data_IF_106213545054
#
_entry.id   IF_106213545054
#
_cell.length_a   1.000
_cell.length_b   1.000
_cell.length_c   1.000
_cell.angle_alpha   90.00
_cell.angle_beta   90.00
_cell.angle_gamma   90.00
#
_symmetry.space_group_name_H-M   'P 1'
#
loop_
_entity.id
_entity.type
_entity.pdbx_description
1 polymer ?
#
# COMPACT_ATOMS: atom_id res chain seq x y z
N UNK A 1 28.18 2.02 -6.81
CA UNK A 1 28.69 1.99 -5.37
C UNK A 1 27.64 1.05 -4.72
N UNK A 2 28.68 0.51 -3.85
CA UNK A 2 28.33 -0.85 -3.08
C UNK A 2 28.08 -0.59 -1.94
N UNK A 3 27.00 -1.09 -1.57
CA UNK A 3 26.25 -1.82 -0.36
C UNK A 3 25.14 -2.71 0.09
N UNK A 4 25.27 -3.42 0.69
CA UNK A 4 24.70 -4.84 0.80
C UNK A 4 23.23 -4.24 0.78
N UNK A 5 22.27 -5.32 0.25
CA UNK A 5 21.00 -5.08 0.10
C UNK A 5 20.85 -5.33 1.53
N UNK A 6 20.23 -4.37 2.63
CA UNK A 6 19.15 -4.73 3.64
C UNK A 6 18.08 -5.56 3.17
N UNK A 7 18.08 -7.00 3.84
CA UNK A 7 16.57 -7.69 3.45
C UNK A 7 15.16 -6.73 4.17
N UNK A 8 15.43 -6.32 4.70
CA UNK A 8 14.52 -5.19 5.19
C UNK A 8 14.63 -3.74 4.78
N UNK A 9 13.90 -3.12 4.01
CA UNK A 9 13.69 -1.50 3.42
C UNK A 9 12.40 -0.62 4.48
N UNK A 10 12.51 -0.20 5.48
CA UNK A 10 11.36 0.39 5.88
C UNK A 10 10.80 1.47 5.07
N UNK A 11 9.97 0.99 4.54
CA UNK A 11 8.97 1.99 3.96
C UNK A 11 8.26 2.66 4.86
N UNK A 12 7.45 4.14 4.76
CA UNK A 12 6.84 5.10 5.35
C UNK A 12 5.15 4.27 5.02
N UNK A 13 3.79 4.63 6.06
CA UNK A 13 2.61 4.69 5.67
C UNK A 13 2.40 5.81 4.58
N UNK A 14 2.71 6.62 3.96
CA UNK A 14 2.58 7.55 3.09
C UNK A 14 3.26 7.03 1.70
N UNK A 15 4.16 6.24 1.57
CA UNK A 15 4.88 5.12 0.66
C UNK A 15 4.12 4.41 0.00
N UNK A 16 3.16 3.28 1.32
CA UNK A 16 2.40 2.58 1.40
C UNK A 16 0.90 2.83 0.90
N UNK A 17 0.91 3.91 1.01
CA UNK A 17 -0.60 4.49 0.50
C UNK A 17 -0.83 5.41 -0.80
N UNK A 18 0.51 5.86 -0.93
CA UNK A 18 0.78 6.33 -2.25
C UNK A 18 1.27 5.14 -3.67
N UNK A 19 1.58 3.95 -3.28
CA UNK A 19 1.66 3.18 -3.99
C UNK A 19 0.34 2.12 -4.41
N UNK A 20 -0.77 2.31 -4.17
CA UNK A 20 -1.79 1.89 -4.35
C UNK A 20 -1.74 0.42 -3.44
N UNK A 21 -0.87 0.15 -2.66
CA UNK A 21 -1.21 -1.45 -1.79
C UNK A 21 -1.97 -0.84 -0.62
N UNK A 22 -2.24 0.17 0.25
CA UNK A 22 -3.02 0.22 1.13
C UNK A 22 -4.11 -0.21 0.84
N UNK A 23 -4.43 0.67 -0.69
CA UNK A 23 -6.29 -0.15 -1.29
C UNK A 23 -5.90 -1.79 -1.40
N UNK A 24 -5.24 -1.71 -1.85
CA UNK A 24 -5.33 -3.05 -2.82
C UNK A 24 -5.27 -4.47 -1.35
N UNK A 25 -4.37 -4.04 -0.08
CA UNK A 25 -4.75 -4.91 0.97
C UNK A 25 -6.27 -4.77 1.56
N UNK A 26 -6.82 -3.72 2.08
CA UNK A 26 -7.75 -3.30 2.09
C UNK A 26 -8.99 -3.97 1.36
N UNK A 27 -8.70 -4.50 0.08
CA UNK A 27 -9.78 -4.93 -0.73
C UNK A 27 -9.86 -6.34 0.15
N UNK A 28 -8.82 -7.33 0.11
CA UNK A 28 -8.95 -8.56 0.81
C UNK A 28 -9.22 -8.57 1.81
N UNK A 29 -9.37 -7.32 3.25
CA UNK A 29 -9.40 -7.40 4.25
C UNK A 29 -10.79 -7.26 4.89
N UNK A 30 -11.00 -6.00 3.72
CA UNK A 30 -12.96 -5.84 3.86
C UNK A 30 -13.92 -7.10 3.91
N UNK A 31 -13.31 -8.28 3.02
CA UNK A 31 -14.05 -9.44 3.00
C UNK A 31 -13.87 -10.25 4.49
N UNK A 32 -13.28 -9.90 4.95
CA UNK A 32 -12.90 -10.46 6.63
C UNK A 32 -13.95 -9.13 7.65
N UNK A 33 -14.10 -8.02 7.00
CA UNK A 33 -14.80 -7.26 7.99
C UNK A 33 -13.56 -6.24 8.86
N UNK A 34 -12.25 -6.30 8.34
CA UNK A 34 -11.24 -5.80 8.83
C UNK A 34 -11.11 -4.70 7.55
N UNK A 35 -9.81 -4.03 8.36
CA UNK A 35 -8.95 -2.92 6.98
C UNK A 35 -8.31 -2.27 7.89
N UNK A 36 -7.38 -1.79 7.41
CA UNK A 36 -5.87 -0.51 8.28
C UNK A 36 -6.15 0.89 7.68
N UNK A 37 -6.67 1.03 8.88
CA UNK A 37 -7.20 2.78 8.64
C UNK A 37 -5.85 3.40 8.86
N UNK A 38 -5.66 4.75 8.10
CA UNK A 38 -4.93 5.63 8.53
C UNK A 38 -5.47 6.94 8.58
N UNK A 39 -5.04 7.53 10.26
CA UNK A 39 -5.07 9.01 11.05
C UNK A 39 -4.56 9.99 10.08
N UNK A 40 -4.91 10.70 9.30
CA UNK A 40 -4.22 12.41 8.74
C UNK A 40 -4.66 13.56 9.36
N UNK A 41 -3.63 14.03 9.73
CA UNK A 41 -3.89 15.55 10.49
C UNK A 41 -4.03 16.70 9.24
N UNK A 42 -4.63 17.61 9.59
CA UNK A 42 -4.90 18.63 8.62
C UNK A 42 -3.42 19.07 8.07
N UNK A 43 -2.36 18.84 7.76
CA UNK A 43 -1.69 19.10 6.96
C UNK A 43 -1.02 18.04 5.60
N UNK A 44 -2.24 17.05 5.58
CA UNK A 44 -2.38 15.49 5.00
C UNK A 44 -1.07 14.50 5.34
N UNK A 45 -0.96 14.73 6.59
CA UNK A 45 0.64 14.05 7.12
C UNK A 45 -0.02 12.26 7.76
N UNK A 46 0.62 11.60 7.55
CA UNK A 46 0.09 9.82 8.20
C UNK A 46 0.36 9.83 10.01
N UNK A 47 -0.43 10.56 11.02
CA UNK A 47 0.27 10.33 12.12
C UNK A 47 0.23 9.06 12.61
N UNK A 48 -0.84 8.16 12.33
CA UNK A 48 -1.03 7.04 12.68
C UNK A 48 -1.24 5.67 11.73
N UNK A 49 -1.32 4.17 11.78
CA UNK A 49 -1.96 3.24 11.19
C UNK A 49 -2.45 2.33 12.13
N UNK A 50 -3.72 1.50 11.87
CA UNK A 50 -3.85 1.10 12.82
C UNK A 50 -5.13 -0.50 12.47
N UNK A 51 -5.13 -1.31 12.50
CA UNK A 51 -6.18 -2.30 12.06
C UNK A 51 -7.41 -2.11 12.48
N UNK A 52 -8.47 -2.10 12.04
CA UNK A 52 -9.92 -1.91 12.83
C UNK A 52 -11.04 -2.32 11.86
N UNK A 53 -11.70 -2.98 12.67
CA UNK A 53 -13.07 -3.87 12.57
C UNK A 53 -14.06 -2.40 11.57
N UNK A 54 -14.67 -3.00 10.56
CA UNK A 54 -15.24 -2.15 9.76
C UNK A 54 -16.49 -2.80 8.65
N UNK A 55 -17.46 -2.32 8.96
CA UNK A 55 -18.89 -2.44 8.02
C UNK A 55 -18.57 -2.47 6.68
N UNK A 56 -17.94 -1.67 5.57
CA UNK A 56 -17.63 -2.20 4.74
C UNK A 56 -17.34 -2.91 3.52
N UNK A 57 -17.85 -3.08 2.48
CA UNK A 57 -17.01 -4.18 1.40
C UNK A 57 -17.19 -4.00 0.31
N UNK A 58 -15.70 -3.56 -0.08
CA UNK A 58 -15.01 -2.85 -1.15
C UNK A 58 -15.02 -1.52 -1.12
N UNK A 59 -14.80 -0.93 -2.09
CA UNK A 59 -14.85 0.48 -2.50
C UNK A 59 -15.34 1.35 -3.32
N UNK A 60 -15.53 2.34 -3.66
CA UNK A 60 -16.47 2.95 -4.96
C UNK A 60 -15.66 2.54 -5.91
N UNK A 61 -16.56 3.15 -7.28
CA UNK A 61 -15.41 2.86 -8.40
C UNK A 61 -14.23 3.47 -9.17
N UNK A 62 -14.78 5.13 -8.30
CA UNK A 62 -13.43 5.81 -8.54
C UNK A 62 -12.21 5.94 -7.46
N UNK A 63 -12.82 5.42 -6.60
CA UNK A 63 -11.59 4.61 -5.28
C UNK A 63 -11.15 3.15 -6.16
N UNK A 64 -11.74 2.27 -6.61
CA UNK A 64 -11.14 1.24 -7.03
C UNK A 64 -10.19 1.55 -8.18
N UNK A 65 -10.75 2.61 -9.17
CA UNK A 65 -9.81 3.13 -10.39
C UNK A 65 -8.36 3.83 -9.92
N UNK A 66 -8.71 4.51 -8.85
CA UNK A 66 -7.83 5.11 -8.65
C UNK A 66 -6.63 4.52 -8.17
N UNK A 67 -7.05 2.94 -7.63
CA UNK A 67 -6.34 2.06 -6.61
C UNK A 67 -5.70 1.35 -7.83
N UNK A 68 -6.60 0.84 -8.50
CA UNK A 68 -5.76 -0.07 -9.95
C UNK A 68 -4.17 0.90 -10.45
N UNK A 69 -5.04 2.14 -10.70
CA UNK A 69 -3.70 3.11 -11.57
C UNK A 69 -2.59 3.32 -10.93
N UNK A 70 -2.57 3.18 -9.62
CA UNK A 70 -1.75 3.59 -8.24
C UNK A 70 -0.65 2.11 -7.98
N UNK A 71 -1.19 0.74 -8.73
CA UNK A 71 -0.73 -0.51 -7.91
C UNK A 71 -0.14 -0.86 -9.72
N UNK A 72 -0.84 -0.30 -10.87
CA UNK A 72 -0.38 -0.84 -11.92
C UNK A 72 1.14 0.17 -12.28
N UNK A 73 1.23 1.25 -11.80
CA UNK A 73 2.41 2.14 -11.75
C UNK A 73 3.64 1.61 -10.75
N UNK A 74 2.94 1.31 -9.38
CA UNK A 74 4.15 0.32 -8.65
C UNK A 74 4.61 -0.18 -8.99
N UNK A 75 4.36 -1.43 -9.96
CA UNK A 75 4.24 -2.69 -10.58
C UNK A 75 5.45 -2.11 -11.99
N UNK A 76 5.42 -1.62 -12.46
CA UNK A 76 5.87 -0.90 -13.32
C UNK A 76 7.18 -0.59 -13.23
N UNK A 77 6.77 0.39 -12.43
CA UNK A 77 8.62 1.19 -11.78
C UNK A 77 9.15 0.25 -10.66
N UNK A 78 8.88 -0.94 -10.57
CA UNK A 78 9.79 -2.05 -9.66
C UNK A 78 9.84 -3.19 -10.23
N UNK A 79 8.89 -3.60 -11.38
CA UNK A 79 9.22 -4.94 -11.55
C UNK A 79 10.77 -5.43 -12.12
N UNK A 80 11.49 -4.66 -12.83
CA UNK A 80 12.95 -4.66 -12.95
C UNK A 80 13.57 -5.40 -11.55
N UNK A 81 13.26 -4.69 -10.56
CA UNK A 81 13.87 -4.73 -8.85
C UNK A 81 13.85 -5.52 -8.36
N UNK A 82 12.62 -6.10 -8.71
CA UNK A 82 11.81 -7.35 -7.95
C UNK A 82 12.42 -8.86 -8.75
N UNK A 83 12.40 -8.41 -9.70
CA UNK A 83 12.73 -9.61 -10.72
C UNK A 83 14.24 -10.18 -10.05
N UNK A 84 15.11 -9.20 -9.98
CA UNK A 84 16.27 -9.37 -9.38
C UNK A 84 16.21 -9.80 -8.03
N UNK A 85 15.68 -9.12 -7.46
CA UNK A 85 15.22 -9.54 -5.65
C UNK A 85 14.83 -11.36 -5.47
N UNK A 86 14.11 -11.38 -6.15
CA UNK A 86 13.38 -13.24 -6.54
C UNK A 86 14.35 -13.50 -6.96
N UNK A 87 15.62 -13.66 -7.26
CA UNK A 87 16.57 -14.37 -7.40
C UNK A 87 17.76 -13.90 -7.16
N UNK A 88 17.59 -13.68 -5.58
CA UNK A 88 18.66 -13.81 -4.32
C UNK A 88 18.43 -14.51 -3.33
#
# INVERSE_FOLDING_TARGET
MIGGRYMIDRKTWKDFRESGLLWWINMILHTFGWSIVVNVDSTGEITEAFPARVKFRGFSEDDNTDGYIKVSRYINNNAKILEIEAKE
#
